data_IF_863625617324
#
_entry.id   IF_863625617324
#
_cell.length_a   1.000
_cell.length_b   1.000
_cell.length_c   1.000
_cell.angle_alpha   90.00
_cell.angle_beta   90.00
_cell.angle_gamma   90.00
#
_symmetry.space_group_name_H-M   'P 1'
#
loop_
_entity.id
_entity.type
_entity.pdbx_description
1 polymer ?
#
# COMPACT_ATOMS: atom_id res chain seq x y z
N UNK A 1 -3.58 8.83 13.62
CA UNK A 1 -4.27 8.09 12.91
C UNK A 1 -4.32 8.84 11.50
N UNK A 2 -3.81 8.36 10.46
CA UNK A 2 -4.06 8.87 9.21
C UNK A 2 -3.98 7.89 8.03
N UNK A 3 -4.86 8.50 7.19
CA UNK A 3 -5.74 7.27 6.35
C UNK A 3 -5.30 7.98 5.03
N UNK A 4 -5.19 7.13 3.83
CA UNK A 4 -4.72 7.19 2.73
C UNK A 4 -5.55 6.28 1.51
N UNK A 5 -5.99 6.95 0.33
CA UNK A 5 -6.46 6.28 -0.46
C UNK A 5 -5.73 6.93 -1.62
N UNK A 6 -5.66 6.12 -2.81
CA UNK A 6 -5.11 6.07 -3.75
C UNK A 6 -5.60 5.39 -5.10
N UNK A 7 -5.53 5.85 -6.02
CA UNK A 7 -5.52 4.87 -7.32
C UNK A 7 -4.39 4.65 -7.81
N UNK A 8 -4.19 3.06 -8.29
CA UNK A 8 -3.27 2.35 -8.64
C UNK A 8 -3.66 1.62 -9.44
N UNK A 9 -2.45 1.05 -10.38
CA UNK A 9 -2.13 0.13 -11.42
C UNK A 9 -1.81 -1.13 -11.10
N UNK A 10 -2.17 -2.46 -10.79
CA UNK A 10 -1.32 -3.49 -10.32
C UNK A 10 -0.79 -3.82 -11.35
N UNK A 11 0.48 -4.81 -11.50
CA UNK A 11 1.02 -4.99 -12.58
C UNK A 11 1.11 -6.68 -12.06
N UNK A 12 0.04 -7.72 -12.83
CA UNK A 12 -0.17 -9.26 -12.43
C UNK A 12 0.09 -10.10 -13.91
N UNK A 13 0.93 -10.63 -13.66
CA UNK A 13 1.78 -11.51 -14.54
C UNK A 13 1.85 -10.48 -16.24
N UNK A 14 2.19 -9.60 -15.86
CA UNK A 14 2.53 -8.56 -17.25
C UNK A 14 1.29 -7.96 -17.89
N UNK A 15 -0.16 -8.70 -16.81
CA UNK A 15 -1.55 -7.59 -17.31
C UNK A 15 -1.57 -6.62 -16.37
N UNK A 16 -1.62 -5.56 -16.71
CA UNK A 16 -2.27 -4.24 -16.43
C UNK A 16 -3.48 -4.06 -15.91
N UNK A 17 -3.84 -3.49 -14.35
CA UNK A 17 -4.83 -3.35 -13.63
C UNK A 17 -5.45 -2.46 -13.10
N UNK A 18 -6.68 -1.37 -12.80
CA UNK A 18 -6.88 -0.44 -12.49
C UNK A 18 -7.21 -1.17 -10.78
N UNK A 19 -6.54 0.10 -9.50
CA UNK A 19 -7.29 -0.76 -8.71
C UNK A 19 -7.27 0.38 -6.96
N UNK A 20 -7.75 -0.02 -5.88
CA UNK A 20 -7.54 1.44 -5.20
C UNK A 20 -6.80 0.72 -3.77
N UNK A 21 -5.94 1.27 -3.42
CA UNK A 21 -5.34 1.09 -2.92
C UNK A 21 -5.62 2.29 -1.37
N UNK A 22 -6.40 1.76 -0.29
CA UNK A 22 -6.45 2.02 1.45
C UNK A 22 -5.36 1.60 2.18
N UNK A 23 -5.16 2.78 2.97
CA UNK A 23 -4.16 2.12 3.90
C UNK A 23 -4.45 3.46 5.18
N UNK A 24 -4.40 2.42 6.33
CA UNK A 24 -4.87 3.10 7.80
C UNK A 24 -3.18 3.24 8.79
N UNK A 25 -2.94 4.54 8.94
CA UNK A 25 -1.39 4.30 9.57
C UNK A 25 -1.95 4.95 11.22
N UNK A 26 -1.47 3.34 11.59
CA UNK A 26 -1.46 3.92 13.66
C UNK A 26 -0.13 4.26 14.13
N UNK A 27 0.24 4.58 15.34
CA UNK A 27 1.39 4.65 15.82
C UNK A 27 2.10 3.12 15.55
N UNK A 28 1.60 2.02 16.14
CA UNK A 28 2.51 1.00 16.16
C UNK A 28 2.02 0.08 15.09
N UNK A 29 1.29 0.52 14.02
CA UNK A 29 0.76 -0.57 13.02
C UNK A 29 0.65 0.25 11.71
N UNK A 30 0.31 -0.56 10.85
CA UNK A 30 -1.03 -0.16 9.64
C UNK A 30 -1.52 -1.13 9.40
N UNK A 31 -2.74 -0.83 8.51
CA UNK A 31 -3.36 -1.89 7.92
C UNK A 31 -4.09 -1.33 6.32
N UNK A 32 -3.89 -2.53 5.20
CA UNK A 32 -4.31 -2.11 4.05
C UNK A 32 -4.58 -2.71 2.79
N UNK A 33 -5.51 -2.36 2.11
CA UNK A 33 -6.29 -3.20 1.66
C UNK A 33 -6.10 -2.69 0.12
N UNK A 34 -5.93 -3.27 -1.07
CA UNK A 34 -5.94 -3.45 -2.52
C UNK A 34 -6.99 -4.27 -2.82
N UNK A 35 -7.89 -3.11 -3.70
CA UNK A 35 -9.44 -3.44 -3.85
C UNK A 35 -9.62 -3.03 -5.55
N UNK A 36 -9.54 -4.70 -6.36
CA UNK A 36 -9.43 -4.50 -7.90
C UNK A 36 -11.22 -4.11 -8.28
N UNK A 37 -11.45 -5.36 -7.10
CA UNK A 37 -13.38 -5.63 -7.60
C UNK A 37 -13.70 -5.95 -6.08
N UNK A 38 -15.01 -6.27 -6.14
CA UNK A 38 -15.74 -6.87 -5.06
C UNK A 38 -15.21 -8.57 -4.92
N UNK A 39 -14.98 -8.94 -5.51
CA UNK A 39 -14.24 -10.35 -5.55
C UNK A 39 -12.83 -10.80 -5.39
N UNK A 40 -12.00 -9.21 -5.79
CA UNK A 40 -10.97 -9.47 -6.41
C UNK A 40 -9.87 -8.45 -5.15
N UNK A 41 -10.05 -8.71 -3.59
CA UNK A 41 -9.06 -7.96 -2.68
C UNK A 41 -8.18 -8.65 -2.63
N UNK A 42 -6.77 -7.74 -1.62
CA UNK A 42 -6.01 -8.21 -0.55
C UNK A 42 -6.23 -7.41 0.54
N UNK A 43 -6.03 -7.85 1.72
CA UNK A 43 -5.47 -6.52 2.84
C UNK A 43 -4.55 -7.40 3.14
N UNK A 44 -3.59 -6.92 4.02
CA UNK A 44 -2.06 -7.05 4.78
C UNK A 44 -1.82 -5.77 5.66
N UNK A 45 -1.12 -5.97 6.77
CA UNK A 45 -0.67 -5.44 7.96
C UNK A 45 1.06 -5.50 7.80
N UNK A 46 0.98 -4.21 8.91
CA UNK A 46 2.50 -4.79 9.55
C UNK A 46 2.21 -4.18 11.10
N UNK A 47 3.31 -4.92 11.63
CA UNK A 47 3.36 -4.08 13.37
C UNK A 47 4.66 -3.71 13.44
N UNK A 48 4.77 -2.72 14.46
CA UNK A 48 5.90 -2.07 14.66
C UNK A 48 6.51 -3.34 15.27
N UNK A 49 7.95 -3.55 15.05
CA UNK A 49 9.09 -4.72 15.84
C UNK A 49 10.46 -4.29 15.45
N UNK A 50 11.11 -4.52 16.46
CA UNK A 50 12.47 -3.94 16.92
C UNK A 50 13.61 -3.72 15.20
N UNK A 51 12.92 -4.76 14.15
CA UNK A 51 13.27 -4.64 13.35
C UNK A 51 13.38 -3.84 12.26
N UNK A 52 11.94 -3.23 12.10
CA UNK A 52 11.43 -2.06 11.30
C UNK A 52 11.58 -0.65 11.51
N UNK A 53 11.95 -0.65 13.15
CA UNK A 53 12.05 0.72 13.84
C UNK A 53 10.33 1.33 14.09
N UNK A 54 9.04 0.25 13.49
CA UNK A 54 8.32 1.70 13.75
C UNK A 54 8.20 2.24 12.30
N UNK A 55 7.09 3.09 12.38
CA UNK A 55 6.46 3.61 11.18
C UNK A 55 6.65 5.07 11.26
N UNK A 56 6.52 6.00 12.81
CA UNK A 56 5.92 7.32 12.94
C UNK A 56 6.80 8.43 12.40
N UNK A 57 8.18 7.97 12.02
CA UNK A 57 9.42 8.46 11.93
C UNK A 57 9.03 8.93 10.04
N UNK A 58 8.26 8.06 9.64
CA UNK A 58 8.62 7.84 8.32
C UNK A 58 7.59 9.36 7.93
N UNK A 59 8.29 10.06 6.76
CA UNK A 59 7.21 10.63 5.55
C UNK A 59 6.24 9.83 5.50
N UNK A 60 5.29 10.65 4.93
CA UNK A 60 3.98 10.08 4.17
C UNK A 60 4.23 9.47 2.29
N UNK A 61 5.21 10.14 1.73
CA UNK A 61 6.06 9.04 1.16
C UNK A 61 6.75 8.14 1.22
N UNK A 62 7.91 8.32 2.03
CA UNK A 62 8.42 6.48 2.38
C UNK A 62 7.77 6.04 3.35
N UNK A 63 6.79 6.20 3.45
CA UNK A 63 5.69 5.42 4.50
C UNK A 63 5.08 4.64 3.49
N UNK A 64 4.66 5.41 2.19
CA UNK A 64 3.66 4.67 1.09
C UNK A 64 4.77 3.61 0.20
N UNK A 65 5.99 3.84 0.18
CA UNK A 65 7.11 2.95 -0.73
C UNK A 65 7.15 2.25 0.05
N UNK A 66 7.11 1.94 1.86
CA UNK A 66 6.96 0.55 2.37
C UNK A 66 5.87 0.05 2.33
N UNK A 67 4.88 0.65 2.05
CA UNK A 67 3.49 -0.42 1.79
C UNK A 67 3.53 -0.89 0.44
N UNK A 68 4.37 -0.43 -0.61
CA UNK A 68 4.46 -1.08 -2.07
C UNK A 68 5.18 -2.54 -1.80
N UNK A 69 6.17 -1.86 -1.26
CA UNK A 69 6.96 -3.15 -0.75
C UNK A 69 6.57 -4.26 -0.08
N UNK A 70 5.79 -4.20 1.07
CA UNK A 70 4.87 -5.35 1.74
C UNK A 70 4.28 -5.79 1.15
N UNK A 71 3.73 -5.06 -0.18
CA UNK A 71 2.41 -5.96 -1.24
C UNK A 71 3.14 -6.47 -1.98
N UNK A 72 4.46 -6.27 -2.39
CA UNK A 72 5.37 -7.06 -3.32
C UNK A 72 5.81 -8.77 -2.69
N UNK A 73 5.92 -7.93 -1.29
CA UNK A 73 6.75 -9.56 -0.48
C UNK A 73 5.33 -10.37 0.18
N UNK A 74 4.47 -9.76 0.45
CA UNK A 74 2.97 -10.63 1.42
C UNK A 74 2.42 -10.86 0.44
N UNK A 75 2.11 -9.96 -0.42
CA UNK A 75 1.13 -10.19 -1.33
C UNK A 75 1.38 -10.81 -2.89
N UNK A 76 2.55 -10.77 -3.23
CA UNK A 76 3.02 -10.80 -4.98
C UNK A 76 2.25 -9.73 -5.46
N UNK A 77 1.88 -8.97 -4.88
CA UNK A 77 0.98 -7.64 -5.87
C UNK A 77 2.40 -6.54 -5.96
N UNK A 78 2.61 -6.62 -7.33
CA UNK A 78 3.41 -5.17 -7.71
C UNK A 78 2.60 -3.97 -8.26
N UNK A 79 2.47 -2.98 -7.78
CA UNK A 79 1.77 -1.88 -7.93
C UNK A 79 2.41 -0.27 -8.19
N UNK A 80 1.54 0.39 -8.92
CA UNK A 80 2.20 1.60 -9.27
C UNK A 80 1.09 3.01 -8.62
N UNK A 81 1.88 3.93 -7.97
CA UNK A 81 0.80 4.93 -8.12
C UNK A 81 0.90 5.61 -9.26
N UNK A 82 -0.23 5.94 -9.70
CA UNK A 82 -1.41 6.96 -10.63
C UNK A 82 -0.97 8.22 -10.24
N UNK A 83 0.26 8.53 -10.45
CA UNK A 83 0.89 10.15 -10.39
C UNK A 83 -0.03 10.89 -11.01
N UNK A 84 -0.54 11.54 -9.82
CA UNK A 84 -1.35 12.84 -10.29
C UNK A 84 -0.65 13.64 -10.99
N UNK A 85 -1.23 13.47 -12.69
CA UNK A 85 -1.27 14.43 -13.58
C UNK A 85 -1.82 15.64 -13.06
N UNK A 86 -0.77 16.37 -12.51
CA UNK A 86 -1.09 17.53 -11.96
C UNK A 86 -0.84 18.26 -13.15
N UNK A 87 -1.86 18.75 -13.76
CA UNK A 87 -1.91 19.69 -15.34
C UNK A 87 -1.76 21.13 -15.08
#
# INVERSE_FOLDING_TARGET
MREYERQIVITTHGVLAAAVLKVIRLPGSWYAVIWENPERYASFTQDKSPRNGGFEHMTDRDFLDRVQLVASFTQGIDFDFEEAMDA
#
